data_IF_492806441705
#
_entry.id   IF_492806441705
#
_cell.length_a   1.000
_cell.length_b   1.000
_cell.length_c   1.000
_cell.angle_alpha   90.00
_cell.angle_beta   90.00
_cell.angle_gamma   90.00
#
_symmetry.space_group_name_H-M   'P 1'
#
loop_
_entity.id
_entity.type
_entity.pdbx_description
1 polymer ?
#
# COMPACT_ATOMS: atom_id res chain seq x y z
N UNK A 1 24.36 18.76 0.99
CA UNK A 1 23.59 19.15 0.83
C UNK A 1 23.57 20.91 1.33
N UNK A 2 22.91 21.86 0.45
CA UNK A 2 22.91 23.32 0.91
C UNK A 2 22.13 23.40 2.54
N UNK A 3 22.36 24.44 3.19
CA UNK A 3 21.50 24.44 4.23
C UNK A 3 20.28 24.76 3.85
N UNK A 4 19.57 25.22 2.50
CA UNK A 4 18.37 25.53 2.02
C UNK A 4 17.62 23.82 1.86
N UNK A 5 18.05 23.31 1.15
CA UNK A 5 17.49 22.04 0.80
C UNK A 5 17.37 21.28 2.05
N UNK A 6 18.22 20.91 3.39
CA UNK A 6 18.23 20.91 4.35
C UNK A 6 16.84 21.57 5.52
N UNK A 7 17.22 22.75 5.55
CA UNK A 7 15.73 23.47 5.90
C UNK A 7 14.44 23.33 5.27
N UNK A 8 14.28 22.87 3.67
CA UNK A 8 13.12 22.68 3.17
C UNK A 8 12.96 21.08 3.47
N UNK A 9 13.63 19.74 3.67
CA UNK A 9 13.84 18.93 4.28
C UNK A 9 13.10 18.12 5.83
N UNK A 10 13.91 19.64 6.26
CA UNK A 10 13.03 19.70 7.90
C UNK A 10 11.45 19.94 7.61
N UNK A 11 10.62 21.25 7.23
CA UNK A 11 9.49 21.83 7.08
C UNK A 11 8.35 20.45 6.10
N UNK A 12 9.40 19.51 5.56
CA UNK A 12 8.53 18.39 4.65
C UNK A 12 8.21 17.25 5.64
N UNK A 13 9.34 16.92 6.41
CA UNK A 13 9.17 16.30 7.77
C UNK A 13 7.97 16.58 8.47
N UNK A 14 8.03 17.92 9.18
CA UNK A 14 6.74 18.46 9.95
C UNK A 14 5.73 18.53 9.15
N UNK A 15 5.40 18.83 8.17
CA UNK A 15 4.37 18.70 7.21
C UNK A 15 3.67 17.15 7.18
N UNK A 16 4.50 16.24 6.47
CA UNK A 16 4.20 14.64 7.32
C UNK A 16 4.04 14.30 8.25
N UNK A 17 4.94 14.70 9.30
CA UNK A 17 4.29 14.36 10.90
C UNK A 17 3.40 14.93 11.42
N UNK A 18 2.64 15.79 10.34
CA UNK A 18 1.07 16.19 10.65
C UNK A 18 -0.02 15.58 10.31
N UNK A 19 0.24 14.91 9.39
CA UNK A 19 -0.13 13.94 8.49
C UNK A 19 -0.18 12.24 9.24
N UNK A 20 0.77 11.77 9.48
CA UNK A 20 1.02 10.48 10.53
C UNK A 20 1.87 11.37 12.23
N UNK A 21 2.49 9.88 12.39
CA UNK A 21 3.75 10.55 13.62
C UNK A 21 4.83 10.59 12.92
N UNK A 22 5.90 11.86 13.32
CA UNK A 22 6.75 12.27 13.21
C UNK A 22 8.01 10.74 12.85
N UNK A 23 8.29 9.82 13.95
CA UNK A 23 8.75 9.10 14.04
C UNK A 23 8.38 7.66 12.91
N UNK A 24 7.37 7.26 12.76
CA UNK A 24 6.89 6.80 11.80
C UNK A 24 7.17 7.27 10.34
N UNK A 25 6.85 8.70 9.82
CA UNK A 25 7.69 9.51 8.63
C UNK A 25 9.12 8.81 8.49
N UNK A 26 9.59 9.20 9.79
CA UNK A 26 10.70 8.98 9.36
C UNK A 26 11.85 7.68 9.27
N UNK A 27 11.04 6.74 10.28
CA UNK A 27 10.65 5.14 9.74
C UNK A 27 10.97 5.01 8.13
N UNK A 28 9.82 5.72 7.67
CA UNK A 28 9.62 4.82 6.08
C UNK A 28 10.33 5.65 5.22
N UNK A 29 10.66 6.95 5.28
CA UNK A 29 12.08 7.72 4.93
C UNK A 29 13.34 7.05 4.61
N UNK A 30 13.62 6.42 6.19
CA UNK A 30 15.06 5.83 6.33
C UNK A 30 15.14 3.88 5.28
N UNK A 31 13.78 3.34 5.33
CA UNK A 31 13.45 2.72 4.50
C UNK A 31 13.43 2.50 3.14
N UNK A 32 12.84 3.37 2.59
CA UNK A 32 12.73 3.59 1.17
C UNK A 32 13.96 4.01 0.88
N UNK A 33 15.12 5.16 1.51
CA UNK A 33 16.12 5.79 1.17
C UNK A 33 17.28 4.46 1.56
N UNK A 34 16.90 3.31 2.15
CA UNK A 34 18.14 2.23 1.95
C UNK A 34 18.09 1.31 0.88
N UNK A 35 17.08 1.53 0.05
CA UNK A 35 16.52 0.70 -1.06
C UNK A 35 17.92 1.69 -2.32
N UNK A 36 17.86 0.67 -3.47
CA UNK A 36 18.33 1.47 -4.66
C UNK A 36 17.04 2.56 -5.08
N UNK A 37 17.23 3.61 -5.31
CA UNK A 37 16.60 4.50 -6.32
C UNK A 37 15.57 4.26 -6.76
N UNK A 38 16.20 3.71 -7.73
CA UNK A 38 15.34 3.15 -8.69
C UNK A 38 13.92 1.98 -7.88
N UNK A 39 14.22 1.35 -7.21
CA UNK A 39 13.38 0.24 -6.77
C UNK A 39 12.63 0.72 -5.58
N UNK A 40 12.80 2.16 -5.70
CA UNK A 40 11.89 2.73 -4.39
C UNK A 40 10.18 2.88 -5.04
N UNK A 41 9.95 3.37 -6.12
CA UNK A 41 8.27 2.91 -6.73
C UNK A 41 8.10 3.45 -8.04
N UNK A 42 7.12 2.77 -8.66
CA UNK A 42 6.83 2.91 -9.78
C UNK A 42 5.23 3.41 -9.55
N UNK A 43 5.32 4.69 -9.91
CA UNK A 43 3.65 5.28 -10.01
C UNK A 43 3.13 5.37 -11.34
N UNK A 44 2.15 4.77 -11.25
CA UNK A 44 0.81 4.86 -12.85
C UNK A 44 -0.56 6.19 -12.48
N UNK A 45 0.02 7.23 -13.35
CA UNK A 45 -0.87 7.79 -13.59
C UNK A 45 -1.85 8.08 -14.70
N UNK A 46 -3.27 7.78 -14.28
CA UNK A 46 -4.20 7.77 -15.61
C UNK A 46 -4.60 9.30 -16.15
N UNK A 47 -4.95 9.24 -17.50
CA UNK A 47 -4.98 10.34 -17.85
C UNK A 47 -5.72 11.46 -17.47
N UNK A 48 -7.07 10.88 -17.25
CA UNK A 48 -7.79 12.02 -16.08
C UNK A 48 -7.56 12.69 -15.17
N UNK A 49 -6.37 12.25 -14.42
CA UNK A 49 -5.42 13.54 -13.51
C UNK A 49 -4.92 14.18 -13.74
N UNK A 50 -4.03 14.14 -14.80
CA UNK A 50 -3.31 14.95 -15.81
C UNK A 50 -4.20 16.42 -16.51
N UNK A 51 -5.52 16.19 -16.42
CA UNK A 51 -6.45 16.76 -16.82
C UNK A 51 -7.07 17.78 -15.81
N UNK A 52 -7.67 16.72 -14.46
CA UNK A 52 -8.38 17.68 -13.05
C UNK A 52 -7.97 17.50 -12.64
N UNK A 53 -6.64 16.90 -12.13
CA UNK A 53 -5.58 17.09 -10.76
C UNK A 53 -4.28 17.24 -10.80
N UNK A 54 -3.73 18.30 -11.75
CA UNK A 54 -2.43 18.20 -12.31
C UNK A 54 -1.46 18.77 -11.14
N UNK A 55 -2.13 19.98 -10.50
CA UNK A 55 -1.29 20.45 -9.19
C UNK A 55 -0.93 20.02 -8.28
N UNK A 56 -1.98 18.76 -7.92
CA UNK A 56 -1.99 17.86 -6.75
C UNK A 56 -0.79 16.93 -6.90
N UNK A 57 -1.41 16.62 -8.45
CA UNK A 57 0.01 15.50 -8.62
C UNK A 57 1.54 15.68 -8.57
N UNK A 58 1.76 16.99 -9.37
CA UNK A 58 2.90 17.55 -9.49
C UNK A 58 3.39 18.13 -7.87
N UNK A 59 2.56 18.64 -6.93
CA UNK A 59 2.47 18.92 -5.86
C UNK A 59 2.97 17.41 -4.80
N UNK A 60 2.49 16.45 -4.71
CA UNK A 60 2.79 15.20 -4.42
C UNK A 60 3.92 14.22 -4.83
N UNK A 61 4.34 14.84 -5.97
CA UNK A 61 5.65 13.62 -6.50
C UNK A 61 6.64 14.94 -5.90
N UNK A 62 6.56 16.05 -5.88
CA UNK A 62 7.58 17.29 -5.45
C UNK A 62 8.02 16.96 -4.13
N UNK A 63 6.99 16.66 -3.21
CA UNK A 63 7.39 16.36 -2.00
C UNK A 63 7.86 14.69 -1.87
N UNK A 64 8.02 13.73 -2.35
CA UNK A 64 8.57 12.33 -2.70
C UNK A 64 10.07 12.70 -3.42
N UNK A 65 10.53 13.64 -4.13
CA UNK A 65 11.47 13.87 -4.32
C UNK A 65 12.39 14.95 -3.32
N UNK A 66 11.49 15.68 -2.86
CA UNK A 66 12.44 16.71 -2.05
C UNK A 66 12.56 16.01 -0.67
N UNK A 67 11.78 14.53 -0.18
CA UNK A 67 12.60 13.77 1.01
C UNK A 67 13.48 12.90 0.47
N UNK A 68 13.88 13.16 -1.07
CA UNK A 68 14.99 12.34 -1.84
C UNK A 68 14.62 10.73 -2.24
N UNK A 69 13.31 10.67 -2.99
CA UNK A 69 12.77 9.74 -3.18
C UNK A 69 12.51 9.90 -4.50
N UNK A 70 13.00 8.84 -5.57
CA UNK A 70 12.89 9.03 -7.18
C UNK A 70 11.85 8.05 -7.68
N UNK A 71 10.45 8.13 -7.89
CA UNK A 71 9.08 7.44 -8.26
C UNK A 71 9.68 7.48 -9.69
N UNK A 72 9.99 6.36 -10.33
CA UNK A 72 9.46 6.04 -11.66
C UNK A 72 7.70 6.03 -12.10
N UNK A 73 7.53 7.48 -12.89
CA UNK A 73 6.57 7.90 -13.33
C UNK A 73 6.01 7.50 -14.53
N UNK A 74 4.78 6.45 -15.11
CA UNK A 74 4.26 6.34 -16.10
C UNK A 74 2.81 6.47 -16.09
N UNK A 75 2.42 7.61 -17.60
CA UNK A 75 1.21 8.22 -17.33
C UNK A 75 0.57 7.92 -18.44
N UNK A 76 -1.01 7.57 -18.57
CA UNK A 76 -1.78 7.54 -20.07
C UNK A 76 -2.20 9.02 -20.59
N UNK A 77 -2.56 8.76 -21.31
CA UNK A 77 -3.91 10.18 -21.75
C UNK A 77 -5.06 10.16 -22.33
N UNK A 78 -5.92 8.84 -21.70
CA UNK A 78 -7.20 8.31 -22.19
C UNK A 78 -8.42 9.57 -22.88
N UNK A 79 -8.76 10.41 -21.87
CA UNK A 79 -8.98 11.38 -22.01
C UNK A 79 -9.17 12.30 -22.93
N UNK A 80 -7.81 12.76 -22.91
CA UNK A 80 -6.87 13.59 -23.84
C UNK A 80 -7.10 12.65 -25.37
N UNK A 81 -7.07 11.71 -25.39
CA UNK A 81 -6.87 10.86 -26.53
C UNK A 81 -8.05 10.71 -27.52
N UNK A 82 -9.13 10.81 -26.35
CA UNK A 82 -10.50 10.34 -26.98
C UNK A 82 -11.49 12.19 -27.66
N UNK A 83 -10.58 13.08 -26.74
CA UNK A 83 -10.54 14.45 -27.41
C UNK A 83 -10.21 14.69 -28.65
N UNK A 84 -8.79 14.76 -28.39
CA UNK A 84 -8.10 14.72 -30.15
C UNK A 84 -8.71 13.85 -31.20
N UNK A 85 -8.84 12.67 -30.91
CA UNK A 85 -9.12 11.93 -32.15
C UNK A 85 -10.56 12.43 -32.54
N UNK A 86 -11.60 12.58 -31.83
CA UNK A 86 -12.66 13.32 -32.00
C UNK A 86 -12.49 14.54 -33.03
N UNK A 87 -11.56 15.60 -32.57
CA UNK A 87 -11.66 16.84 -33.18
C UNK A 87 -10.66 16.26 -34.59
N UNK A 88 -10.22 15.57 -34.63
CA UNK A 88 -9.70 14.74 -36.06
C UNK A 88 -10.75 14.19 -36.77
N UNK A 89 -11.76 13.60 -36.61
CA UNK A 89 -12.43 12.59 -37.12
C UNK A 89 -12.28 11.38 -37.24
N UNK A 90 -11.19 10.70 -36.36
CA UNK A 90 -10.77 9.67 -36.03
C UNK A 90 -12.23 8.72 -35.24
N UNK A 91 -12.61 7.83 -35.94
CA UNK A 91 -13.63 6.72 -35.00
C UNK A 91 -12.89 5.96 -33.83
N UNK A 92 -13.05 6.76 -32.42
CA UNK A 92 -12.38 5.74 -31.64
C UNK A 92 -13.16 3.91 -31.33
N UNK A 93 -12.07 3.14 -31.23
CA UNK A 93 -12.32 1.78 -31.22
C UNK A 93 -11.73 1.48 -29.85
N UNK A 94 -12.48 0.73 -29.01
CA UNK A 94 -11.77 -0.30 -28.27
C UNK A 94 -12.06 -1.54 -28.22
N UNK A 95 -11.34 -3.04 -28.31
CA UNK A 95 -11.53 -3.81 -27.69
C UNK A 95 -10.71 -4.50 -26.24
N UNK A 96 -11.24 -5.55 -25.82
CA UNK A 96 -10.73 -5.86 -24.55
C UNK A 96 -10.21 -4.39 -23.60
N UNK A 97 -10.92 -3.63 -23.69
CA UNK A 97 -9.92 -2.34 -23.07
C UNK A 97 -8.85 -1.33 -23.82
N UNK A 98 -8.43 -2.52 -24.57
CA UNK A 98 -7.33 -2.02 -25.45
C UNK A 98 -8.28 -0.81 -26.85
N UNK A 99 -7.15 0.22 -27.29
CA UNK A 99 -7.77 1.11 -27.73
C UNK A 99 -7.03 0.16 -29.63
N UNK A 100 -8.19 0.25 -30.55
CA UNK A 100 -7.32 -0.38 -31.64
C UNK A 100 -6.89 0.96 -32.71
N UNK A 101 -5.40 0.53 -33.26
CA UNK A 101 -4.71 1.71 -33.09
C UNK A 101 -4.41 1.52 -34.70
N UNK A 102 -4.67 2.47 -35.57
CA UNK A 102 -4.04 1.97 -37.16
C UNK A 102 -3.17 3.15 -37.15
N UNK A 103 -2.88 3.09 -38.82
CA UNK A 103 -1.61 4.79 -38.91
C UNK A 103 -2.05 5.81 -38.54
N UNK A 104 -3.09 6.44 -38.65
CA UNK A 104 -3.96 8.08 -38.51
C UNK A 104 -3.91 8.19 -37.13
N UNK A 105 -4.61 6.84 -35.90
CA UNK A 105 -4.87 7.17 -34.78
C UNK A 105 -3.54 6.79 -33.97
N UNK A 106 -2.36 6.35 -34.40
CA UNK A 106 -0.83 6.11 -33.96
C UNK A 106 -0.49 7.67 -33.72
N UNK A 107 -0.55 8.43 -34.95
CA UNK A 107 0.22 9.63 -35.09
C UNK A 107 -0.53 10.65 -34.02
N UNK A 108 -1.97 10.72 -34.10
CA UNK A 108 -2.95 11.23 -32.42
C UNK A 108 -1.73 10.74 -31.72
N UNK A 109 -2.29 9.63 -31.40
CA UNK A 109 -1.69 9.07 -30.12
C UNK A 109 0.39 9.66 -29.94
N UNK A 110 0.85 9.35 -30.55
CA UNK A 110 1.94 10.19 -30.40
C UNK A 110 1.72 11.01 -30.05
N UNK A 111 1.33 12.37 -30.89
CA UNK A 111 1.62 13.82 -29.78
C UNK A 111 0.93 14.28 -28.89
N UNK A 112 -0.35 13.36 -28.40
CA UNK A 112 -1.35 13.79 -27.19
C UNK A 112 -0.45 13.02 -26.60
N UNK A 113 0.42 12.21 -26.22
CA UNK A 113 1.62 10.98 -25.14
C UNK A 113 2.36 12.54 -24.82
N UNK A 114 3.32 12.73 -26.37
CA UNK A 114 4.09 13.42 -25.93
C UNK A 114 3.94 14.85 -25.54
N UNK A 115 2.39 15.93 -25.69
CA UNK A 115 1.89 16.40 -24.96
C UNK A 115 1.70 16.42 -23.62
N UNK A 116 1.07 15.73 -22.96
CA UNK A 116 0.54 15.35 -21.74
C UNK A 116 2.09 15.16 -20.86
N UNK A 117 2.89 14.37 -21.48
CA UNK A 117 4.09 13.96 -21.03
C UNK A 117 4.96 15.63 -20.62
N UNK A 118 5.12 16.69 -20.72
CA UNK A 118 5.67 17.59 -20.97
C UNK A 118 4.89 18.52 -20.06
N UNK A 119 3.68 18.51 -20.14
CA UNK A 119 2.71 18.97 -19.42
C UNK A 119 2.93 18.08 -17.70
N UNK A 120 2.85 17.60 -17.47
CA UNK A 120 3.15 16.86 -16.21
C UNK A 120 4.80 17.49 -15.54
N UNK A 121 5.68 17.20 -16.62
CA UNK A 121 7.30 17.47 -16.81
C UNK A 121 7.60 19.06 -16.25
N UNK A 122 6.52 19.93 -16.97
CA UNK A 122 6.45 21.28 -16.66
C UNK A 122 5.72 22.29 -15.38
N UNK A 123 4.93 21.12 -15.20
CA UNK A 123 4.26 21.38 -13.79
C UNK A 123 4.94 21.02 -12.61
N UNK A 124 5.98 19.97 -13.08
CA UNK A 124 6.80 19.97 -11.60
C UNK A 124 7.63 20.60 -11.78
N UNK A 125 8.34 20.78 -12.84
CA UNK A 125 9.68 22.51 -12.95
C UNK A 125 9.54 23.58 -12.69
N UNK A 126 8.09 23.90 -12.51
CA UNK A 126 7.43 25.05 -11.63
C UNK A 126 7.40 25.20 -10.69
N UNK A 127 7.61 23.93 -10.04
CA UNK A 127 7.22 23.55 -8.04
C UNK A 127 8.83 22.82 -7.62
N UNK A 128 9.58 23.64 -9.08
CA UNK A 128 11.13 23.50 -8.79
C UNK A 128 11.88 21.43 -8.17
N UNK A 129 11.17 21.35 -8.93
CA UNK A 129 10.99 19.54 -9.10
C UNK A 129 11.72 19.49 -10.74
N UNK A 130 12.53 18.81 -10.25
CA UNK A 130 13.71 18.07 -11.63
C UNK A 130 13.00 16.94 -12.21
N UNK A 131 12.55 17.21 -12.98
CA UNK A 131 11.74 15.97 -13.63
C UNK A 131 12.67 16.11 -15.53
N UNK A 132 12.08 14.91 -15.97
CA UNK A 132 13.14 14.03 -17.07
C UNK A 132 11.97 13.60 -18.17
N UNK A 133 11.44 14.24 -19.01
CA UNK A 133 11.03 13.57 -20.09
C UNK A 133 11.84 12.50 -20.54
N UNK A 134 10.80 10.85 -20.72
CA UNK A 134 11.53 9.59 -21.06
C UNK A 134 10.29 8.95 -22.13
N UNK A 135 10.61 9.86 -23.15
CA UNK A 135 9.18 9.62 -24.34
C UNK A 135 9.54 8.03 -25.31
N UNK A 136 10.49 7.91 -25.34
CA UNK A 136 10.60 6.37 -25.98
C UNK A 136 12.30 5.86 -25.63
N UNK A 137 12.33 4.84 -26.50
CA UNK A 137 13.68 3.88 -25.58
C UNK A 137 13.50 3.07 -24.53
N UNK A 138 12.27 2.95 -23.87
CA UNK A 138 12.08 2.39 -22.88
C UNK A 138 11.31 0.45 -22.88
N UNK A 139 10.20 0.44 -23.87
CA UNK A 139 9.64 -0.35 -24.53
C UNK A 139 10.38 -0.82 -25.63
N UNK A 140 10.84 -1.59 -25.73
CA UNK A 140 10.78 -2.57 -26.81
C UNK A 140 9.46 -3.48 -27.01
N UNK A 141 9.30 -3.72 -28.09
CA UNK A 141 7.57 -4.46 -28.25
C UNK A 141 7.98 -5.38 -29.75
N UNK A 142 7.00 -6.12 -30.01
CA UNK A 142 6.21 -6.64 -30.94
C UNK A 142 4.84 -5.94 -31.17
N UNK A 143 4.22 -6.27 -32.05
CA UNK A 143 2.61 -5.96 -32.76
C UNK A 143 2.07 -7.39 -31.99
N UNK A 144 1.19 -6.73 -31.07
CA UNK A 144 0.52 -7.80 -30.18
C UNK A 144 -0.51 -8.59 -31.31
N UNK A 145 -1.34 -8.40 -32.22
CA UNK A 145 -1.91 -8.65 -33.33
C UNK A 145 -2.34 -7.58 -34.33
N UNK A 146 -1.58 -7.68 -35.32
CA UNK A 146 -1.48 -6.48 -36.24
C UNK A 146 -2.75 -6.33 -36.91
N UNK A 147 -4.09 -7.35 -37.23
CA UNK A 147 -4.93 -7.98 -37.99
C UNK A 147 -6.40 -6.96 -37.09
N UNK A 148 -6.12 -7.06 -35.39
CA UNK A 148 -7.07 -7.09 -34.64
C UNK A 148 -6.81 -5.63 -34.06
N UNK A 149 -5.71 -5.16 -33.86
CA UNK A 149 -5.51 -4.06 -32.44
C UNK A 149 -4.61 -3.26 -33.31
N UNK A 150 -4.20 -3.58 -34.64
CA UNK A 150 -3.07 -2.22 -35.79
C UNK A 150 -1.90 -2.30 -35.20
N UNK A 151 -1.21 -0.84 -34.61
CA UNK A 151 0.00 -0.63 -33.80
C UNK A 151 -0.04 -0.47 -32.64
N UNK A 152 -0.83 -1.48 -31.73
CA UNK A 152 -0.70 -2.01 -30.59
C UNK A 152 0.60 -3.07 -30.16
N UNK A 153 1.44 -2.39 -29.71
CA UNK A 153 2.32 -3.45 -29.12
C UNK A 153 2.03 -4.14 -27.86
N UNK A 154 3.17 -5.70 -27.74
CA UNK A 154 3.37 -6.36 -27.12
C UNK A 154 4.87 -6.26 -26.19
N UNK A 155 5.03 -5.97 -24.80
CA UNK A 155 6.51 -5.70 -24.44
C UNK A 155 6.81 -7.06 -24.77
N UNK A 156 8.81 -6.76 -25.00
CA UNK A 156 9.36 -7.94 -25.27
C UNK A 156 10.46 -7.70 -24.28
N UNK A 157 10.73 -6.25 -24.07
CA UNK A 157 12.24 -6.00 -22.99
C UNK A 157 11.72 -4.58 -22.44
N UNK A 158 12.17 -4.17 -21.41
CA UNK A 158 12.25 -3.31 -20.73
C UNK A 158 13.61 -2.45 -20.34
N UNK A 159 13.94 -1.66 -21.05
CA UNK A 159 15.50 -1.05 -20.84
C UNK A 159 15.71 -0.24 -19.93
N UNK A 160 15.87 -0.50 -19.04
CA UNK A 160 16.44 0.81 -17.80
C UNK A 160 17.24 1.96 -17.74
N UNK A 161 18.04 2.10 -18.66
CA UNK A 161 19.15 3.11 -18.66
C UNK A 161 18.78 4.34 -18.55
N UNK A 162 17.70 4.69 -19.64
CA UNK A 162 17.63 6.57 -19.56
C UNK A 162 16.70 6.94 -18.14
N UNK A 163 15.97 5.97 -17.76
CA UNK A 163 15.42 5.87 -16.41
C UNK A 163 16.55 6.04 -15.59
N UNK A 164 17.65 5.14 -15.43
CA UNK A 164 18.52 5.35 -14.45
C UNK A 164 19.47 6.75 -14.95
N UNK A 165 19.59 6.61 -15.70
CA UNK A 165 20.15 8.36 -16.02
C UNK A 165 19.94 9.33 -15.27
N UNK A 166 18.50 9.27 -15.48
CA UNK A 166 17.46 10.78 -14.63
C UNK A 166 17.41 10.51 -13.77
N UNK A 167 17.17 9.07 -13.01
CA UNK A 167 17.43 9.48 -11.62
C UNK A 167 19.02 9.46 -11.09
N UNK A 168 19.61 9.28 -11.69
CA UNK A 168 21.27 9.49 -11.20
C UNK A 168 21.86 11.10 -11.38
N UNK A 169 20.61 11.82 -11.94
CA UNK A 169 21.39 13.08 -12.40
C UNK A 169 20.07 14.12 -11.19
N UNK A 170 19.43 13.22 -10.53
CA UNK A 170 18.45 13.67 -9.31
C UNK A 170 16.85 14.10 -9.67
N UNK A 171 16.70 13.56 -11.28
CA UNK A 171 15.66 13.90 -11.65
C UNK A 171 14.35 13.00 -11.82
N UNK A 172 13.05 12.86 -11.52
CA UNK A 172 12.46 12.16 -11.79
C UNK A 172 11.75 11.82 -13.25
N UNK A 173 12.29 10.65 -13.75
CA UNK A 173 11.61 10.19 -14.90
C UNK A 173 10.38 10.03 -15.12
N UNK A 174 9.49 10.91 -16.67
CA UNK A 174 8.71 10.82 -16.26
C UNK A 174 8.27 10.08 -17.82
N UNK A 175 7.73 8.51 -17.94
CA UNK A 175 7.52 8.04 -18.67
C UNK A 175 5.98 7.78 -19.77
N UNK A 176 6.30 7.75 -21.00
CA UNK A 176 5.13 7.62 -21.64
C UNK A 176 4.91 5.86 -22.11
N UNK A 177 3.64 5.67 -22.37
CA UNK A 177 3.44 4.35 -22.54
C UNK A 177 3.34 4.00 -24.08
N UNK A 178 4.75 4.48 -24.97
CA UNK A 178 4.92 4.41 -26.14
C UNK A 178 6.27 3.25 -26.12
N UNK A 179 5.77 2.45 -27.09
CA UNK A 179 7.24 1.03 -27.52
C UNK A 179 7.55 1.17 -28.78
N UNK A 180 8.86 0.59 -29.13
CA UNK A 180 9.46 0.23 -30.48
C UNK A 180 9.88 -0.55 -30.47
N UNK A 181 9.70 -1.58 -32.05
CA UNK A 181 9.50 -2.66 -32.53
C UNK A 181 11.09 -2.21 -32.79
N UNK A 182 11.86 -3.54 -32.62
CA UNK A 182 13.26 -4.17 -33.53
C UNK A 182 13.80 -3.35 -34.92
N UNK A 183 12.64 -2.44 -35.79
CA UNK A 183 12.85 -2.03 -36.69
C UNK A 183 12.79 -0.65 -36.56
N UNK A 184 12.29 -0.26 -35.21
CA UNK A 184 11.93 1.31 -35.17
C UNK A 184 10.48 1.76 -35.27
N UNK A 185 9.90 1.11 -35.60
CA UNK A 185 8.45 1.65 -35.61
C UNK A 185 8.41 1.49 -34.58
N UNK A 186 7.00 2.53 -34.32
CA UNK A 186 6.17 2.98 -33.11
C UNK A 186 5.01 2.18 -32.45
N UNK A 187 5.21 1.90 -31.64
CA UNK A 187 3.35 0.81 -31.17
C UNK A 187 2.99 1.70 -29.78
N UNK A 188 1.63 1.85 -29.80
CA UNK A 188 0.90 1.97 -28.47
C UNK A 188 0.76 0.95 -27.77
N UNK A 189 0.93 1.19 -26.25
CA UNK A 189 1.12 0.51 -25.26
C UNK A 189 0.15 0.44 -24.37
N UNK A 190 -0.93 -0.45 -23.94
CA UNK A 190 -1.83 0.19 -22.63
C UNK A 190 -0.80 0.12 -21.35
N UNK A 191 -1.51 1.24 -20.77
CA UNK A 191 -0.65 2.08 -19.65
C UNK A 191 -0.71 0.97 -18.21
N UNK A 192 -1.60 0.20 -17.93
CA UNK A 192 -1.36 -0.49 -17.09
C UNK A 192 -0.57 -2.18 -17.19
N UNK A 193 -0.48 -2.22 -18.35
CA UNK A 193 0.35 -3.50 -19.18
C UNK A 193 2.07 -2.87 -18.69
N UNK A 194 2.02 -1.77 -19.48
CA UNK A 194 2.93 -1.08 -19.63
C UNK A 194 4.11 -0.86 -18.15
N UNK A 195 2.62 -0.29 -17.22
CA UNK A 195 3.29 -0.10 -15.40
C UNK A 195 3.58 -1.78 -14.97
N UNK A 196 2.96 -2.70 -15.45
CA UNK A 196 3.48 -3.57 -14.86
C UNK A 196 4.49 -4.33 -15.04
N UNK A 197 4.76 -4.08 -16.33
CA UNK A 197 5.83 -4.96 -17.29
C UNK A 197 6.96 -4.27 -16.75
N UNK A 198 7.02 -2.71 -16.65
CA UNK A 198 7.68 -2.25 -15.78
C UNK A 198 8.41 -2.38 -14.60
N UNK A 199 6.88 -2.46 -13.84
CA UNK A 199 7.73 -3.56 -12.54
C UNK A 199 8.13 -4.82 -12.02
N UNK A 200 8.17 -5.38 -12.76
CA UNK A 200 8.34 -6.69 -13.20
C UNK A 200 9.75 -6.55 -13.39
N UNK A 201 10.84 -5.92 -14.17
CA UNK A 201 11.76 -5.49 -14.59
C UNK A 201 12.77 -4.64 -13.44
N UNK A 202 11.76 -3.74 -12.63
CA UNK A 202 12.58 -2.79 -11.98
C UNK A 202 12.51 -3.56 -10.32
N UNK A 203 11.35 -4.28 -10.17
CA UNK A 203 11.20 -5.26 -8.81
C UNK A 203 11.15 -4.51 -7.46
N UNK A 204 9.88 -3.13 -7.76
CA UNK A 204 9.92 -1.83 -7.02
C UNK A 204 9.41 -2.52 -5.93
N UNK A 205 9.45 -1.64 -4.37
CA UNK A 205 9.45 -1.75 -3.12
C UNK A 205 7.64 -1.58 -3.18
N UNK A 206 6.90 -0.61 -4.14
CA UNK A 206 5.71 0.16 -4.24
C UNK A 206 5.81 0.09 -5.85
N UNK A 207 4.15 -0.14 -5.90
CA UNK A 207 3.80 0.18 -7.00
C UNK A 207 2.24 1.06 -6.60
N UNK A 208 1.81 2.02 -7.48
CA UNK A 208 0.97 3.11 -6.91
C UNK A 208 0.42 3.06 -7.87
N UNK A 209 -1.29 2.87 -8.23
CA UNK A 209 -2.36 3.54 -9.38
C UNK A 209 -2.46 4.35 -8.46
N UNK A 210 -2.61 5.58 -9.13
CA UNK A 210 -2.79 6.81 -9.25
C UNK A 210 -4.64 6.66 -9.70
N UNK A 211 -5.55 6.99 -9.18
CA UNK A 211 -7.14 7.18 -9.53
C UNK A 211 -7.68 7.85 -8.88
N UNK A 212 -8.85 9.01 -9.11
CA UNK A 212 -9.93 9.51 -8.54
C UNK A 212 -10.64 9.39 -7.55
N UNK A 213 -10.67 8.18 -7.52
CA UNK A 213 -11.32 7.86 -6.08
C UNK A 213 -10.81 7.29 -4.50
N UNK A 214 -9.53 7.18 -5.05
CA UNK A 214 -8.68 7.13 -4.31
C UNK A 214 -8.62 6.10 -3.55
N UNK A 215 -9.24 4.56 -3.99
CA UNK A 215 -8.76 3.49 -3.53
C UNK A 215 -9.65 2.26 -3.95
N UNK A 216 -10.20 1.06 -3.89
CA UNK A 216 -11.28 0.15 -4.48
C UNK A 216 -11.67 0.38 -2.88
N UNK A 217 -13.50 0.30 -3.24
CA UNK A 217 -14.62 0.50 -2.25
C UNK A 217 -15.08 -0.89 -1.81
N UNK A 218 -15.54 -1.04 -0.93
CA UNK A 218 -16.21 -2.22 -0.54
C UNK A 218 -17.94 -2.16 -0.40
N UNK A 219 -18.25 -2.85 -0.02
CA UNK A 219 -20.02 -3.11 -0.59
C UNK A 219 -20.65 -2.40 0.28
N UNK A 220 -20.36 -1.33 1.19
CA UNK A 220 -21.05 -0.27 1.90
C UNK A 220 -20.78 1.10 1.09
N UNK A 221 -19.66 1.10 -0.03
CA UNK A 221 -18.78 2.41 -0.55
C UNK A 221 -18.00 2.54 0.19
N UNK A 222 -17.47 2.10 1.67
CA UNK A 222 -16.18 2.73 2.02
C UNK A 222 -14.80 2.39 1.34
N UNK A 223 -13.52 3.00 1.59
CA UNK A 223 -12.34 2.32 1.38
C UNK A 223 -11.87 1.63 2.17
N UNK A 224 -11.68 0.25 1.11
CA UNK A 224 -10.83 -1.34 1.73
C UNK A 224 -9.42 -0.45 1.76
N UNK A 225 -8.98 -0.55 3.29
CA UNK A 225 -7.84 0.23 3.76
C UNK A 225 -6.63 -0.56 3.26
N UNK A 226 -6.84 -2.34 3.46
CA UNK A 226 -6.17 -3.31 2.76
C UNK A 226 -6.77 -5.06 2.19
N UNK A 227 -5.33 -5.46 1.39
CA UNK A 227 -6.31 -6.87 0.50
C UNK A 227 -5.01 -7.33 0.73
N UNK A 228 -5.05 -8.01 1.73
CA UNK A 228 -4.36 -9.66 1.95
C UNK A 228 -4.36 -10.43 0.49
N UNK A 229 -3.91 -10.85 -0.71
CA UNK A 229 -4.34 -11.55 -1.59
C UNK A 229 -3.99 -13.23 -1.13
N UNK A 230 -3.46 -13.60 -0.30
CA UNK A 230 -3.13 -15.02 -0.02
C UNK A 230 -4.41 -15.40 1.08
N UNK A 231 -5.28 -14.60 1.78
CA UNK A 231 -6.15 -14.78 2.31
C UNK A 231 -8.00 -14.20 2.02
N UNK A 232 -7.91 -12.73 1.22
CA UNK A 232 -8.86 -12.06 0.78
C UNK A 232 -9.20 -13.10 -0.95
N UNK A 233 -8.56 -13.11 -1.54
CA UNK A 233 -8.34 -13.02 -3.14
C UNK A 233 -9.81 -13.86 -3.51
N UNK A 234 -9.87 -15.29 -3.39
CA UNK A 234 -10.88 -16.24 -3.37
C UNK A 234 -12.04 -16.02 -3.38
N UNK A 235 -12.29 -15.61 -1.96
CA UNK A 235 -13.36 -14.96 -1.00
C UNK A 235 -13.68 -13.66 -1.61
N UNK A 236 -12.96 -12.61 -2.43
CA UNK A 236 -13.74 -11.11 -2.71
C UNK A 236 -13.83 -11.82 -4.50
N UNK A 237 -13.12 -12.65 -5.05
CA UNK A 237 -13.62 -12.72 -6.46
C UNK A 237 -14.85 -14.08 -6.64
N UNK A 238 -15.36 -14.48 -5.11
CA UNK A 238 -16.95 -14.69 -5.40
C UNK A 238 -17.73 -13.41 -5.14
N UNK A 239 -17.44 -12.43 -4.51
CA UNK A 239 -18.18 -11.66 -3.83
C UNK A 239 -19.20 -11.15 -5.01
N UNK A 240 -20.33 -10.54 -5.18
CA UNK A 240 -20.86 -10.49 -6.16
C UNK A 240 -21.03 -8.83 -6.20
N UNK A 241 -20.99 -8.10 -5.22
CA UNK A 241 -20.60 -6.63 -4.88
C UNK A 241 -18.88 -6.13 -6.02
N UNK A 242 -18.38 -7.19 -6.33
CA UNK A 242 -16.84 -6.84 -6.48
C UNK A 242 -17.57 -7.08 -7.80
N UNK A 243 -17.50 -5.76 -8.80
CA UNK A 243 -17.72 -5.48 -10.34
C UNK A 243 -16.61 -6.11 -11.13
N UNK A 244 -17.08 -6.23 -12.26
CA UNK A 244 -15.78 -7.05 -13.40
C UNK A 244 -14.75 -6.30 -13.33
N UNK A 245 -14.88 -4.82 -13.71
CA UNK A 245 -14.03 -3.89 -13.53
C UNK A 245 -13.04 -4.05 -12.05
N UNK A 246 -13.41 -4.40 -10.93
CA UNK A 246 -12.61 -4.43 -9.94
C UNK A 246 -11.90 -5.81 -9.56
N UNK A 247 -12.78 -6.94 -10.25
CA UNK A 247 -12.42 -8.38 -10.55
C UNK A 247 -10.63 -8.56 -11.28
N UNK A 248 -10.87 -7.56 -12.57
CA UNK A 248 -10.11 -7.50 -13.53
C UNK A 248 -8.76 -6.75 -12.66
N UNK A 249 -8.75 -5.98 -11.95
CA UNK A 249 -7.80 -5.07 -11.51
C UNK A 249 -7.67 -5.91 -10.39
N UNK A 250 -7.87 -6.53 -9.68
CA UNK A 250 -7.65 -7.69 -8.32
C UNK A 250 -6.82 -8.97 -8.94
N UNK A 251 -7.12 -9.23 -10.25
CA UNK A 251 -6.06 -9.87 -11.29
C UNK A 251 -4.84 -9.59 -11.35
N UNK A 252 -5.34 -8.46 -11.98
CA UNK A 252 -3.96 -8.40 -12.64
C UNK A 252 -2.83 -7.67 -11.50
N UNK A 253 -3.18 -6.99 -10.18
CA UNK A 253 -2.16 -6.71 -8.80
C UNK A 253 -1.96 -7.90 -8.97
N UNK A 254 -2.50 -9.50 -8.39
CA UNK A 254 -2.44 -10.77 -7.98
C UNK A 254 -1.18 -11.53 -9.41
N UNK A 255 -1.29 -11.10 -10.14
CA UNK A 255 -0.30 -11.47 -11.30
C UNK A 255 0.92 -10.95 -11.23
N UNK A 256 1.12 -9.65 -10.85
CA UNK A 256 1.78 -8.85 -10.50
C UNK A 256 2.67 -9.54 -9.34
N UNK A 257 2.14 -9.38 -8.39
CA UNK A 257 2.48 -9.38 -6.99
C UNK A 257 3.19 -11.05 -7.01
N UNK A 258 2.75 -11.55 -7.22
CA UNK A 258 2.92 -13.32 -7.24
C UNK A 258 4.65 -13.26 -7.90
N UNK A 259 4.92 -12.45 -9.04
CA UNK A 259 6.11 -12.49 -9.77
C UNK A 259 6.70 -11.32 -8.90
N UNK A 260 6.73 -11.05 -7.88
CA UNK A 260 7.49 -9.92 -7.21
C UNK A 260 7.60 -9.74 -6.10
N UNK A 261 9.18 -9.62 -5.39
CA UNK A 261 9.61 -9.84 -3.61
C UNK A 261 7.87 -9.77 -2.48
N UNK A 262 7.93 -10.42 -2.05
CA UNK A 262 7.07 -10.61 -0.58
C UNK A 262 6.97 -9.04 0.09
N UNK A 263 7.90 -8.41 -0.28
CA UNK A 263 7.97 -6.78 0.53
C UNK A 263 7.37 -6.16 -0.54
N UNK A 264 7.35 -6.35 -1.80
CA UNK A 264 6.70 -5.36 -2.47
C UNK A 264 4.79 -5.31 -2.23
N UNK A 265 4.51 -4.05 -2.62
CA UNK A 265 3.04 -3.78 -2.54
C UNK A 265 2.55 -3.24 -3.61
N UNK A 266 0.94 -2.91 -3.92
CA UNK A 266 0.49 -2.49 -4.51
C UNK A 266 -0.45 -1.29 -3.76
N UNK A 267 -0.22 -0.15 -4.00
CA UNK A 267 -1.07 1.02 -3.68
C UNK A 267 -1.88 1.56 -4.72
N UNK A 268 -3.33 1.84 -4.49
CA UNK A 268 -4.01 2.43 -5.09
C UNK A 268 -4.86 3.73 -4.26
N UNK A 269 -4.29 4.71 -4.33
CA UNK A 269 -4.73 5.84 -3.74
C UNK A 269 -4.84 7.34 -4.38
N UNK A 270 -5.08 8.02 -4.07
CA UNK A 270 -5.44 9.31 -4.63
C UNK A 270 -3.94 10.25 -5.35
N UNK A 271 -4.24 10.92 -5.73
CA UNK A 271 -2.90 11.87 -6.01
C UNK A 271 -2.66 12.96 -4.91
N UNK A 272 -3.51 13.49 -4.20
CA UNK A 272 -4.02 14.09 -2.90
C UNK A 272 -3.15 13.30 -2.01
N UNK A 273 -3.36 12.55 -1.79
CA UNK A 273 -3.19 11.38 -0.89
C UNK A 273 -1.70 10.28 -0.78
N UNK A 274 -1.06 10.50 -1.96
CA UNK A 274 -0.08 9.41 -1.82
C UNK A 274 1.34 10.13 -1.20
N UNK A 275 1.40 10.54 -0.01
CA UNK A 275 2.03 11.00 0.86
C UNK A 275 1.72 10.56 1.63
N UNK A 276 0.61 10.83 2.19
CA UNK A 276 -0.18 10.29 3.47
C UNK A 276 -0.36 8.36 3.36
N UNK A 277 -0.61 7.97 1.96
CA UNK A 277 -0.30 6.32 1.74
C UNK A 277 1.10 5.91 1.87
N UNK A 278 1.89 6.33 1.58
CA UNK A 278 3.46 5.87 1.91
C UNK A 278 3.82 6.20 2.21
N UNK A 279 3.67 6.88 3.66
CA UNK A 279 4.55 7.20 4.51
C UNK A 279 4.14 6.70 6.45
N UNK A 280 2.68 6.45 6.12
CA UNK A 280 1.58 6.10 7.20
C UNK A 280 0.83 4.67 7.18
N UNK A 281 1.67 4.33 8.12
CA UNK A 281 0.53 2.84 8.37
C UNK A 281 -0.72 2.77 8.33
N UNK A 282 -1.27 3.65 8.01
CA UNK A 282 -2.61 3.32 8.20
C UNK A 282 -3.18 3.78 6.62
N UNK A 283 -2.23 4.56 5.86
CA UNK A 283 -2.16 5.05 4.85
C UNK A 283 -3.44 6.31 4.71
N UNK A 284 -4.14 6.04 2.89
CA UNK A 284 -4.82 6.78 2.51
C UNK A 284 -5.38 6.04 1.26
N UNK A 285 -5.89 4.77 1.04
CA UNK A 285 -6.05 4.30 -0.05
C UNK A 285 -6.30 2.83 0.06
N UNK A 286 -5.61 1.87 -0.85
CA UNK A 286 -5.81 0.24 -0.83
C UNK A 286 -4.53 -0.15 -0.55
N UNK A 287 -3.72 -0.89 0.51
CA UNK A 287 -2.58 -1.50 -0.13
C UNK A 287 -3.04 -2.94 -0.07
N UNK A 288 -2.83 -3.17 -1.64
CA UNK A 288 -3.14 -4.40 -1.94
C UNK A 288 -1.58 -4.89 -1.55
N UNK A 289 -1.56 -6.51 -1.32
CA UNK A 289 -0.42 -7.65 -0.93
C UNK A 289 -0.60 -8.63 -1.40
N UNK A 290 0.88 -9.44 -1.70
CA UNK A 290 0.40 -11.00 -1.76
C UNK A 290 0.43 -11.23 -0.24
N UNK A 291 0.59 -10.93 0.59
CA UNK A 291 0.51 -10.97 1.84
C UNK A 291 1.06 -12.62 2.47
N UNK A 292 0.76 -12.92 3.16
CA UNK A 292 0.84 -14.45 4.23
C UNK A 292 -0.27 -15.05 4.93
N UNK A 293 0.03 -16.43 4.96
CA UNK A 293 -1.42 -17.44 5.65
C UNK A 293 -1.60 -16.74 6.91
N UNK A 294 -2.83 -16.65 7.50
CA UNK A 294 -2.93 -16.59 8.60
C UNK A 294 -3.22 -18.15 9.28
N UNK A 295 -1.67 -18.73 9.65
CA UNK A 295 -1.99 -19.57 10.71
C UNK A 295 -3.56 -20.15 11.72
N UNK A 296 -4.00 -20.62 12.44
CA UNK A 296 -4.86 -20.73 13.61
C UNK A 296 -4.33 -21.93 14.73
N UNK A 297 -4.14 -21.84 15.64
CA UNK A 297 -3.80 -22.81 16.89
C UNK A 297 -4.89 -23.00 17.73
N UNK A 298 -5.17 -23.98 17.98
CA UNK A 298 -5.71 -23.90 19.60
C UNK A 298 -5.31 -24.27 20.71
N UNK A 299 -3.50 -24.52 20.31
CA UNK A 299 -2.79 -24.91 22.15
C UNK A 299 -1.32 -24.40 21.35
N UNK A 300 -0.80 -23.98 22.65
CA UNK A 300 0.56 -24.06 22.39
C UNK A 300 1.51 -24.87 21.92
N UNK A 301 0.90 -25.96 22.25
CA UNK A 301 1.83 -26.86 21.68
C UNK A 301 1.81 -27.83 20.34
N UNK A 302 0.82 -26.55 19.74
CA UNK A 302 1.11 -26.94 17.74
C UNK A 302 1.53 -25.86 17.24
N UNK A 303 2.35 -24.76 17.99
CA UNK A 303 2.70 -23.48 17.82
C UNK A 303 4.69 -23.20 18.04
N UNK A 304 5.32 -22.57 17.12
CA UNK A 304 6.78 -22.82 17.79
C UNK A 304 6.58 -21.71 18.47
N UNK A 305 6.92 -22.21 19.83
CA UNK A 305 7.21 -21.20 21.01
C UNK A 305 7.82 -20.33 21.32
N UNK A 306 9.25 -21.07 20.77
CA UNK A 306 10.33 -20.07 20.80
C UNK A 306 10.18 -18.58 19.63
N UNK A 307 9.76 -19.05 18.36
CA UNK A 307 9.76 -17.79 17.49
C UNK A 307 8.22 -17.22 17.98
N UNK A 308 7.21 -17.29 18.56
CA UNK A 308 5.83 -16.79 19.22
C UNK A 308 6.47 -15.64 20.45
N UNK A 309 7.20 -16.48 20.90
CA UNK A 309 8.26 -15.71 22.48
C UNK A 309 9.03 -14.39 21.56
N UNK A 310 9.76 -14.93 20.31
CA UNK A 310 10.35 -13.80 19.87
C UNK A 310 9.95 -12.70 19.36
N UNK A 311 8.69 -13.05 18.33
CA UNK A 311 7.21 -11.87 18.35
C UNK A 311 6.92 -11.07 19.19
N UNK A 312 6.59 -11.89 20.29
CA UNK A 312 5.47 -11.31 21.56
C UNK A 312 6.78 -9.93 22.03
N UNK A 313 7.97 -10.46 22.26
CA UNK A 313 8.93 -9.58 23.25
C UNK A 313 9.40 -8.60 22.01
N UNK A 314 9.62 -9.03 20.95
CA UNK A 314 9.88 -7.86 20.15
C UNK A 314 8.87 -7.00 19.49
N UNK A 315 7.85 -7.26 19.48
CA UNK A 315 6.34 -6.25 19.58
C UNK A 315 6.05 -5.20 20.62
N UNK A 316 5.90 -5.96 21.44
CA UNK A 316 6.00 -4.96 22.47
C UNK A 316 6.96 -4.46 23.50
N UNK A 317 8.51 -4.75 23.08
CA UNK A 317 9.68 -4.29 23.49
C UNK A 317 10.32 -4.76 25.12
N UNK A 318 9.40 -5.79 25.39
CA UNK A 318 9.57 -6.47 27.05
C UNK A 318 9.64 -8.06 27.03
N UNK A 319 10.21 -8.67 27.78
CA UNK A 319 10.02 -9.92 27.79
C UNK A 319 8.85 -10.07 28.43
N UNK A 320 8.60 -11.27 27.85
CA UNK A 320 7.57 -12.29 28.05
C UNK A 320 7.75 -13.25 29.62
N UNK A 321 6.65 -13.11 30.25
CA UNK A 321 6.71 -13.55 31.75
C UNK A 321 7.10 -15.11 31.68
N UNK A 322 7.92 -15.86 32.24
CA UNK A 322 8.66 -17.26 31.79
C UNK A 322 7.30 -18.74 31.94
N UNK A 323 6.08 -18.07 32.62
CA UNK A 323 5.23 -19.33 32.76
C UNK A 323 3.79 -18.75 31.49
N UNK A 324 3.86 -17.93 30.82
CA UNK A 324 2.68 -17.22 29.83
C UNK A 324 2.22 -18.44 28.94
N UNK A 325 3.43 -19.47 28.29
CA UNK A 325 3.12 -20.58 27.55
C UNK A 325 2.26 -21.74 28.52
N UNK A 326 2.32 -21.19 29.94
CA UNK A 326 1.32 -22.75 30.69
C UNK A 326 -0.24 -22.30 30.51
N UNK A 327 -0.64 -21.30 30.33
CA UNK A 327 -2.03 -21.14 29.85
C UNK A 327 -2.85 -21.91 29.52
N UNK A 328 -3.75 -22.54 30.23
CA UNK A 328 -4.48 -23.77 29.88
C UNK A 328 -5.96 -23.24 28.71
N UNK A 329 -6.16 -21.47 29.31
CA UNK A 329 -7.61 -21.48 28.52
C UNK A 329 -7.50 -20.98 26.83
N UNK A 330 -6.43 -21.04 26.66
CA UNK A 330 -6.51 -20.83 25.01
C UNK A 330 -7.79 -21.17 24.23
N UNK A 331 -8.14 -20.07 23.70
CA UNK A 331 -9.67 -20.65 22.81
C UNK A 331 -9.19 -20.72 21.59
N UNK A 332 -7.86 -19.55 20.76
CA UNK A 332 -7.20 -19.65 19.64
C UNK A 332 -6.08 -18.97 19.89
N UNK A 333 -5.34 -18.97 18.52
CA UNK A 333 -4.06 -18.37 18.20
C UNK A 333 -3.97 -18.44 16.82
N UNK A 334 -4.16 -16.59 16.57
CA UNK A 334 -3.78 -16.66 15.00
C UNK A 334 -2.26 -15.93 14.54
N UNK A 335 -1.28 -16.52 13.75
CA UNK A 335 0.03 -16.11 13.39
C UNK A 335 0.37 -16.48 12.30
N UNK A 336 0.98 -15.42 11.43
CA UNK A 336 1.16 -14.77 10.35
C UNK A 336 2.48 -16.76 10.04
N UNK A 337 2.84 -16.68 8.83
CA UNK A 337 3.40 -18.31 8.33
C UNK A 337 4.70 -17.48 8.52
N UNK A 338 5.50 -16.11 8.62
CA UNK A 338 6.89 -15.79 9.10
C UNK A 338 6.63 -15.29 10.63
N UNK A 339 5.59 -15.87 11.67
CA UNK A 339 5.88 -15.54 13.07
C UNK A 339 5.90 -13.49 13.17
N UNK A 340 5.06 -12.73 12.12
CA UNK A 340 5.28 -11.37 12.50
C UNK A 340 4.64 -10.42 13.01
N UNK A 341 3.42 -10.82 12.64
CA UNK A 341 2.57 -10.88 13.78
C UNK A 341 1.19 -11.80 14.17
N UNK A 342 0.75 -11.64 15.43
CA UNK A 342 0.00 -12.68 15.90
C UNK A 342 -0.72 -12.26 16.30
N UNK A 343 -2.36 -12.70 16.88
CA UNK A 343 -3.22 -12.93 17.48
C UNK A 343 -3.70 -13.96 18.95
N UNK A 344 -3.73 -13.76 20.05
CA UNK A 344 -3.90 -14.74 20.99
C UNK A 344 -4.84 -14.28 22.31
N UNK A 345 -6.15 -15.17 21.57
CA UNK A 345 -7.66 -15.19 22.30
C UNK A 345 -7.76 -16.43 23.11
N UNK A 346 -7.95 -15.48 24.68
CA UNK A 346 -8.57 -16.84 25.64
C UNK A 346 -9.73 -16.59 25.93
N UNK A 347 -10.15 -17.86 26.79
CA UNK A 347 -11.60 -17.52 27.33
C UNK A 347 -11.32 -17.02 28.49
N UNK A 348 -11.64 -16.09 29.12
CA UNK A 348 -11.64 -15.14 29.97
C UNK A 348 -12.57 -13.92 30.50
N UNK A 349 -13.77 -14.15 31.31
CA UNK A 349 -14.70 -13.58 31.30
C UNK A 349 -16.19 -13.92 30.30
N UNK A 350 -17.23 -13.31 30.23
CA UNK A 350 -18.15 -13.81 29.36
C UNK A 350 -17.71 -13.59 28.26
N UNK A 351 -17.29 -13.05 27.18
CA UNK A 351 -16.62 -13.06 26.15
C UNK A 351 -15.58 -13.42 25.87
N UNK A 352 -15.07 -13.51 24.71
CA UNK A 352 -13.39 -14.01 24.78
C UNK A 352 -12.33 -12.57 24.64
N UNK A 353 -11.42 -12.88 25.37
CA UNK A 353 -10.57 -11.91 25.58
C UNK A 353 -9.26 -11.86 24.72
N UNK A 354 -8.93 -10.83 24.03
CA UNK A 354 -7.64 -10.48 22.97
C UNK A 354 -6.59 -10.63 24.42
N UNK A 355 -5.59 -11.24 24.56
CA UNK A 355 -4.71 -11.48 24.94
C UNK A 355 -2.94 -10.93 24.90
N UNK A 356 -3.06 -11.30 23.63
CA UNK A 356 -1.97 -10.41 23.11
C UNK A 356 -2.32 -10.01 21.77
N UNK A 357 -1.90 -8.83 21.20
CA UNK A 357 -1.89 -8.55 20.18
C UNK A 357 -0.81 -8.36 19.63
N UNK A 358 0.12 -8.50 18.50
CA UNK A 358 1.55 -8.39 18.40
C UNK A 358 2.19 -7.93 16.74
N UNK A 359 2.73 -7.25 16.45
CA UNK A 359 3.36 -6.82 15.29
C UNK A 359 5.23 -6.07 15.16
N UNK A 360 5.48 -7.47 14.63
CA UNK A 360 7.02 -6.96 14.86
C UNK A 360 7.22 -5.31 14.45
N UNK A 361 8.22 -4.94 14.54
CA UNK A 361 8.83 -3.81 14.25
C UNK A 361 8.73 -3.77 12.56
N UNK A 362 9.42 -4.58 12.11
CA UNK A 362 9.66 -4.84 10.72
C UNK A 362 8.46 -4.86 9.71
N UNK A 363 7.49 -5.44 10.07
CA UNK A 363 6.23 -5.89 10.02
C UNK A 363 5.30 -4.13 10.11
N UNK A 364 5.22 -3.44 10.51
CA UNK A 364 4.56 -2.61 10.82
C UNK A 364 4.19 -1.84 9.25
N UNK A 365 2.77 -1.62 9.21
CA UNK A 365 2.69 -0.87 8.02
C UNK A 365 2.86 -1.73 6.56
N UNK A 366 3.27 -3.21 7.07
CA UNK A 366 3.09 -4.32 5.93
C UNK A 366 2.17 -4.69 6.05
N UNK A 367 0.75 -4.32 6.32
CA UNK A 367 -0.80 -4.94 6.28
C UNK A 367 -0.87 -6.45 7.04
N UNK A 368 0.22 -6.80 7.64
CA UNK A 368 0.18 -7.94 8.94
C UNK A 368 -0.93 -7.61 9.62
N UNK A 369 -1.05 -6.82 10.04
CA UNK A 369 -1.33 -7.18 11.75
C UNK A 369 -2.99 -6.35 11.56
N UNK A 370 -3.44 -6.12 10.26
CA UNK A 370 -4.67 -6.00 9.81
C UNK A 370 -5.24 -7.23 9.21
N UNK A 371 -4.30 -7.69 9.02
CA UNK A 371 -4.79 -9.34 8.00
C UNK A 371 -5.19 -9.86 9.13
N UNK A 372 -4.22 -10.43 10.29
CA UNK A 372 -4.91 -10.98 11.78
C UNK A 372 -5.92 -10.78 12.18
N UNK A 373 -6.03 -9.25 12.73
CA UNK A 373 -7.28 -8.54 13.35
C UNK A 373 -8.75 -9.13 12.30
N UNK A 374 -8.28 -8.59 10.90
CA UNK A 374 -9.61 -9.23 9.92
C UNK A 374 -10.00 -10.25 10.29
N UNK A 375 -9.19 -11.62 10.01
CA UNK A 375 -9.35 -13.34 10.39
C UNK A 375 -9.65 -13.14 11.65
N UNK A 376 -8.99 -12.74 12.47
CA UNK A 376 -9.75 -13.04 14.28
C UNK A 376 -11.32 -12.44 14.41
N UNK A 377 -11.35 -11.21 13.98
CA UNK A 377 -13.42 -10.47 13.94
C UNK A 377 -14.27 -11.56 13.44
N UNK A 378 -13.61 -11.96 11.66
CA UNK A 378 -14.34 -13.37 11.31
C UNK A 378 -14.77 -13.84 12.25
N UNK A 379 -14.37 -14.74 13.09
CA UNK A 379 -14.68 -15.80 14.20
C UNK A 379 -14.99 -15.26 15.42
N UNK A 380 -15.10 -14.31 15.46
CA UNK A 380 -15.24 -13.51 17.04
C UNK A 380 -16.29 -12.22 16.79
N UNK A 381 -17.20 -12.20 16.95
CA UNK A 381 -17.64 -11.11 16.52
C UNK A 381 -18.44 -10.18 17.64
N UNK A 382 -18.12 -10.90 18.71
CA UNK A 382 -18.11 -10.52 20.60
C UNK A 382 -16.59 -10.37 20.73
N UNK A 383 -15.80 -9.28 20.89
CA UNK A 383 -14.47 -9.36 21.66
C UNK A 383 -14.45 -8.59 22.46
N UNK A 384 -13.89 -7.94 23.68
CA UNK A 384 -13.20 -7.35 24.52
C UNK A 384 -11.67 -7.57 24.60
N UNK A 385 -11.06 -6.40 25.05
CA UNK A 385 -9.41 -6.73 25.52
C UNK A 385 -8.56 -5.10 26.23
N UNK A 386 -7.67 -5.13 26.50
CA UNK A 386 -6.83 -4.21 27.61
C UNK A 386 -6.09 -3.59 26.38
N UNK A 387 -4.98 -2.16 26.90
CA UNK A 387 -3.68 -1.72 26.49
C UNK A 387 -3.34 -1.11 27.38
N UNK A 388 -2.46 -0.46 27.71
CA UNK A 388 -1.35 0.41 28.62
C UNK A 388 -1.96 2.15 27.87
N UNK A 389 -2.48 2.95 28.56
CA UNK A 389 -3.07 3.77 28.29
C UNK A 389 -2.34 4.96 27.21
N UNK A 390 -0.33 4.41 27.69
CA UNK A 390 0.79 5.32 26.98
C UNK A 390 0.38 4.56 25.19
N UNK A 391 -0.30 3.83 25.31
CA UNK A 391 0.61 2.35 24.07
C UNK A 391 -0.36 3.16 22.98
N UNK A 392 0.72 3.40 21.48
CA UNK A 392 0.82 4.16 20.69
C UNK A 392 -0.42 3.64 20.02
N UNK A 393 -0.87 2.23 19.64
CA UNK A 393 -1.78 1.69 19.34
C UNK A 393 -3.24 1.70 19.53
N UNK A 394 -3.35 2.52 20.78
CA UNK A 394 -4.65 3.01 21.57
C UNK A 394 -5.54 3.55 20.24
N UNK A 395 -5.23 4.78 19.38
CA UNK A 395 -5.67 5.19 18.21
C UNK A 395 -6.30 4.45 17.33
N UNK A 396 -5.88 3.60 17.30
CA UNK A 396 -6.26 2.27 16.08
C UNK A 396 -7.40 1.56 16.64
N UNK A 397 -6.99 1.03 18.21
CA UNK A 397 -7.75 0.45 18.53
C UNK A 397 -9.32 1.20 18.92
N UNK A 398 -9.45 2.38 19.13
CA UNK A 398 -10.36 3.54 19.42
C UNK A 398 -11.33 2.97 17.97
N UNK A 399 -10.67 3.04 16.90
CA UNK A 399 -11.32 2.89 15.31
C UNK A 399 -12.00 1.24 15.20
N UNK A 400 -11.23 0.44 15.89
CA UNK A 400 -11.84 -0.98 16.02
C UNK A 400 -12.53 -1.39 16.76
N UNK A 401 -13.11 -0.52 17.72
CA UNK A 401 -13.93 -0.52 19.05
C UNK A 401 -15.34 0.10 19.05
N UNK A 402 -16.35 -0.47 19.42
CA UNK A 402 -17.53 -0.07 19.67
C UNK A 402 -18.25 1.24 20.89
N UNK A 403 -16.92 0.44 21.54
CA UNK A 403 -16.77 1.34 22.83
C UNK A 403 -15.45 1.13 23.62
N UNK A 404 -15.03 2.16 24.68
CA UNK A 404 -14.07 1.56 25.03
C UNK A 404 -14.59 2.67 26.65
N UNK A 405 -13.46 1.93 27.69
CA UNK A 405 -13.38 3.13 29.26
C UNK A 405 -12.17 2.74 29.67
N UNK A 406 -11.59 4.06 30.16
CA UNK A 406 -10.28 3.49 30.71
C UNK A 406 -10.45 4.17 32.22
N UNK A 407 -9.52 3.94 32.73
CA UNK A 407 -8.84 4.41 34.29
C UNK A 407 -7.18 4.87 34.11
N UNK A 408 -6.70 5.04 34.99
CA UNK A 408 -5.25 5.67 35.46
C UNK A 408 -4.06 4.70 34.47
N UNK A 409 -4.26 3.93 34.30
CA UNK A 409 -3.47 2.73 33.92
C UNK A 409 -3.66 1.89 32.79
N UNK A 410 -4.96 1.79 32.30
CA UNK A 410 -5.38 0.99 31.45
C UNK A 410 -6.88 1.69 30.94
N UNK A 411 -6.96 1.55 29.49
CA UNK A 411 -7.84 1.43 28.39
C UNK A 411 -8.48 -0.40 28.23
N UNK A 412 -9.92 -0.62 28.68
CA UNK A 412 -10.38 -1.84 27.87
C UNK A 412 -11.58 -0.82 26.55
N UNK A 413 -11.37 -2.06 26.05
CA UNK A 413 -11.92 -1.82 24.36
C UNK A 413 -12.98 -3.07 24.04
N UNK A 414 -14.05 -2.77 23.52
CA UNK A 414 -14.80 -3.66 22.78
C UNK A 414 -15.52 -3.41 21.61
N UNK A 415 -16.33 -4.79 20.82
CA UNK A 415 -17.41 -4.61 19.97
C UNK A 415 -18.28 -5.98 20.33
N UNK A 416 -19.27 -5.89 19.82
CA UNK A 416 -20.45 -6.98 19.87
C UNK A 416 -21.74 -7.25 20.93
N UNK A 417 -20.91 -6.02 21.66
CA UNK A 417 -21.07 -6.02 23.26
C UNK A 417 -22.57 -5.16 23.82
N UNK A 418 -23.59 -5.36 23.12
CA UNK A 418 -25.06 -4.72 23.21
C UNK A 418 -25.02 -4.75 24.85
N UNK A 419 -25.29 -5.75 25.78
CA UNK A 419 -25.74 -5.88 26.86
C UNK A 419 -24.64 -4.92 28.18
N UNK A 420 -25.40 -4.10 28.79
CA UNK A 420 -24.51 -3.28 29.51
C UNK A 420 -24.33 -3.94 30.96
N UNK A 421 -24.67 -5.34 31.29
CA UNK A 421 -24.19 -6.16 32.43
C UNK A 421 -23.20 -6.74 32.18
N UNK A 422 -22.90 -7.07 30.86
CA UNK A 422 -21.85 -8.04 30.28
C UNK A 422 -20.77 -7.13 29.78
N UNK A 423 -20.97 -5.92 29.45
CA UNK A 423 -20.01 -4.86 29.07
C UNK A 423 -19.31 -4.65 30.47
N UNK A 424 -20.32 -4.30 31.63
CA UNK A 424 -19.65 -4.09 33.07
C UNK A 424 -18.61 -5.14 33.54
N UNK A 425 -19.51 -6.32 33.23
CA UNK A 425 -18.76 -8.05 33.82
C UNK A 425 -16.96 -7.51 32.90
N UNK A 426 -17.06 -7.32 31.58
CA UNK A 426 -15.78 -7.56 31.01
C UNK A 426 -14.99 -6.20 30.94
N UNK A 427 -15.45 -5.09 31.69
CA UNK A 427 -14.11 -3.97 31.79
C UNK A 427 -13.75 -4.73 33.39
N UNK A 428 -14.81 -4.48 34.55
CA UNK A 428 -14.64 -5.25 35.60
C UNK A 428 -13.06 -6.43 35.58
N UNK A 429 -13.59 -7.54 35.10
CA UNK A 429 -12.36 -8.42 34.67
C UNK A 429 -11.29 -7.92 34.00
N UNK A 430 -10.97 -7.47 33.38
CA UNK A 430 -9.74 -6.77 32.25
C UNK A 430 -9.38 -5.90 32.92
N UNK A 431 -9.76 -5.19 34.01
CA UNK A 431 -8.63 -4.51 34.99
C UNK A 431 -8.18 -5.33 36.10
N UNK A 432 -8.87 -6.43 36.57
CA UNK A 432 -8.41 -7.15 37.67
C UNK A 432 -7.45 -8.21 37.20
N UNK A 433 -6.83 -8.60 35.80
CA UNK A 433 -6.05 -9.51 35.21
C UNK A 433 -4.57 -8.70 35.70
N UNK A 434 -3.83 -9.72 35.75
CA UNK A 434 -2.62 -9.66 36.27
C UNK A 434 -1.70 -9.02 34.86
N UNK A 435 -0.73 -7.98 35.15
CA UNK A 435 0.48 -7.81 33.66
C UNK A 435 0.85 -9.19 33.54
N UNK A 436 0.94 -9.78 32.26
CA UNK A 436 1.78 -10.67 31.98
C UNK A 436 3.11 -10.09 30.60
N UNK A 437 3.64 -8.93 30.55
CA UNK A 437 4.81 -8.75 29.99
C UNK A 437 5.35 -7.97 31.65
N UNK A 438 6.72 -8.16 31.61
CA UNK A 438 7.39 -7.75 32.80
C UNK A 438 7.69 -5.88 32.77
N UNK A 439 7.37 -5.26 34.01
CA UNK A 439 7.41 -4.36 33.68
C UNK A 439 8.72 -3.45 33.39
N UNK A 440 9.57 -2.40 32.91
CA UNK A 440 10.68 -1.51 32.71
C UNK A 440 11.14 -1.97 33.72
N UNK A 441 12.16 -2.40 34.61
CA UNK A 441 12.96 -2.42 35.67
C UNK A 441 13.32 -0.89 35.86
N UNK A 442 12.42 -0.09 36.75
CA UNK A 442 12.95 1.38 36.65
C UNK A 442 14.53 0.85 37.11
N UNK A 443 15.83 1.39 36.38
CA UNK A 443 17.21 1.59 36.78
C UNK A 443 17.10 2.70 38.02
N UNK A 444 17.32 2.73 38.72
CA UNK A 444 17.49 3.87 40.25
C UNK A 444 18.52 4.33 39.63
N UNK A 445 18.07 5.50 39.30
CA UNK A 445 19.22 6.63 39.32
C UNK A 445 19.70 6.99 40.86
N UNK A 446 20.41 5.76 41.49
CA UNK A 446 21.23 6.64 42.63
C UNK A 446 22.21 6.88 42.09
#
# INVERSE_FOLDING_TARGET
MSDSAQQTREIILRLLGSIGSRKEVEQYIKQYSSLDQKQFAVVKVGGGLLQDHLEELASSLTYLQRVGLYPIVIHGAGPQLDDALKEAGIPIRKLEGMRITDSATLDVVRKVMQRENLKLVDALEKLDTRARPVTSGVFEATMLDESTYGYVGEIKRVNLEAIGAAIRAGHLPILTCLGETPSGQIVNINADVAASELALAIKPAKIVFLTPTGGLLDQHGRTLSSINLSEDFDRMMSEDWVHSGMRLKLQEIKDLLDELPLSSSVSITSARDLPKELFTHRGAGTLVQRGERVLEFKTFDQIDQVRLKELLELGFGKQLRPKYFEKENIDRIYVTESYRATAVIVKEGPVPYLDKFAVTPKAQGEGLGASVWARMREDYPKLYWRSRVSNQINMWYFQQSEGAFRNDQWCVFWYGIEDYDEMKACVKRAFELPATLEEPSIAANS
#
